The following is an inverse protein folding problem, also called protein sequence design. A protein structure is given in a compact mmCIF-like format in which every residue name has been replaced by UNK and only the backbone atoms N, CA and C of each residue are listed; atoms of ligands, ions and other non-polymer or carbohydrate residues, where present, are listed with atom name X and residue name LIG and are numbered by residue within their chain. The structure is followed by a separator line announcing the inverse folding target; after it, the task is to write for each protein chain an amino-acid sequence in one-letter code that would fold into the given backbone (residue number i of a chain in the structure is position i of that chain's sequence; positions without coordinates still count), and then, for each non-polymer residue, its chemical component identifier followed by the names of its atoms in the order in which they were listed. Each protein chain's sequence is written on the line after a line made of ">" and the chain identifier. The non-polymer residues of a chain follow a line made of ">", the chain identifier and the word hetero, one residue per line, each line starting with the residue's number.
data_IF_788441285266
#
_entry.id   IF_788441285266
#
_cell.length_a   1.000
_cell.length_b   1.000
_cell.length_c   1.000
_cell.angle_alpha   90.00
_cell.angle_beta   90.00
_cell.angle_gamma   90.00
#
_symmetry.space_group_name_H-M   'P 1'
#
loop_
_entity.id
_entity.type
_entity.pdbx_description
1 polymer ?
#
# COMPACT_ATOMS: atom_id res chain seq x y z
N UNK A 1 -60.28 25.40 -33.43
CA UNK A 1 -60.07 26.76 -34.08
C UNK A 1 -58.70 27.29 -33.40
N UNK A 2 -57.65 27.49 -34.20
CA UNK A 2 -56.70 28.73 -34.50
C UNK A 2 -57.02 29.89 -33.17
N UNK A 3 -55.75 30.07 -33.14
CA UNK A 3 -54.66 30.75 -34.05
C UNK A 3 -53.62 31.68 -32.69
N UNK A 4 -52.27 31.81 -32.10
CA UNK A 4 -51.10 32.10 -33.51
C UNK A 4 -50.37 32.99 -32.11
N UNK A 5 -48.72 31.88 -32.65
CA UNK A 5 -47.60 32.34 -33.23
C UNK A 5 -47.20 33.70 -33.62
N UNK A 6 -45.78 33.37 -33.03
CA UNK A 6 -45.16 34.75 -33.15
C UNK A 6 -44.48 35.68 -32.19
N UNK A 7 -43.77 36.49 -31.88
CA UNK A 7 -42.25 36.72 -32.58
C UNK A 7 -41.52 36.24 -31.38
N UNK A 8 -40.04 35.84 -31.71
CA UNK A 8 -38.86 36.64 -32.51
C UNK A 8 -38.07 36.95 -31.23
N UNK A 9 -36.82 37.11 -30.88
CA UNK A 9 -36.00 37.02 -32.11
C UNK A 9 -34.39 36.89 -31.11
N UNK A 10 -33.39 36.19 -31.61
CA UNK A 10 -31.90 36.15 -31.47
C UNK A 10 -31.44 37.14 -30.73
N UNK A 11 -30.39 36.94 -29.83
CA UNK A 11 -28.79 36.90 -30.52
C UNK A 11 -28.06 36.91 -29.46
N UNK A 12 -26.86 36.35 -29.24
CA UNK A 12 -25.33 36.57 -29.02
C UNK A 12 -25.15 36.69 -27.62
N UNK A 13 -24.16 35.96 -26.87
CA UNK A 13 -22.80 36.08 -26.01
C UNK A 13 -22.28 37.62 -26.30
N UNK A 14 -21.55 37.66 -25.05
CA UNK A 14 -20.65 38.84 -24.26
C UNK A 14 -20.22 38.74 -22.73
N UNK A 15 -19.14 38.32 -22.73
CA UNK A 15 -17.71 38.58 -22.43
C UNK A 15 -17.74 39.53 -22.21
N UNK A 16 -18.04 40.16 -20.40
CA UNK A 16 -17.42 41.26 -19.80
C UNK A 16 -16.79 41.06 -18.56
N UNK A 17 -15.64 40.54 -18.72
CA UNK A 17 -14.16 40.67 -17.86
C UNK A 17 -14.04 41.91 -17.28
N UNK A 18 -14.93 42.22 -15.58
CA UNK A 18 -13.97 43.59 -15.27
C UNK A 18 -13.48 43.02 -13.82
N UNK A 19 -12.39 42.86 -13.66
CA UNK A 19 -11.62 42.63 -12.45
C UNK A 19 -11.67 44.07 -11.62
N UNK A 20 -12.56 44.18 -10.28
CA UNK A 20 -11.58 45.34 -9.08
C UNK A 20 -11.15 44.33 -8.22
N UNK A 21 -9.80 44.33 -7.74
CA UNK A 21 -8.98 44.37 -6.74
C UNK A 21 -9.31 45.03 -5.70
N UNK A 22 -8.63 44.76 -5.03
CA UNK A 22 -8.44 45.28 -3.80
C UNK A 22 -9.29 44.77 -2.83
N UNK A 23 -9.05 43.52 -1.91
CA UNK A 23 -8.13 43.84 -0.76
C UNK A 23 -8.29 43.78 0.58
N UNK A 24 -8.91 42.97 1.28
CA UNK A 24 -9.05 43.33 2.92
C UNK A 24 -8.35 41.99 3.27
N UNK A 25 -7.57 41.37 3.16
CA UNK A 25 -7.02 40.61 3.95
C UNK A 25 -6.88 40.36 5.92
N UNK A 26 -7.89 39.57 6.51
CA UNK A 26 -7.73 39.02 8.00
C UNK A 26 -8.88 37.99 8.10
N UNK A 27 -7.73 36.93 8.48
CA UNK A 27 -8.69 35.72 8.85
C UNK A 27 -9.83 35.27 9.34
N UNK A 28 -9.94 34.09 8.27
CA UNK A 28 -11.07 33.15 9.23
C UNK A 28 -11.35 31.91 7.88
N UNK A 29 -10.92 30.76 8.31
CA UNK A 29 -11.30 29.61 7.91
C UNK A 29 -10.79 29.27 6.54
N UNK A 30 -9.35 28.93 6.52
CA UNK A 30 -8.36 27.74 5.96
C UNK A 30 -9.61 26.42 6.52
N UNK A 31 -10.33 26.44 5.38
CA UNK A 31 -10.65 25.04 5.14
C UNK A 31 -10.11 23.66 4.35
N UNK A 32 -8.67 23.57 4.96
CA UNK A 32 -7.75 22.45 4.81
C UNK A 32 -8.99 21.35 5.52
N UNK A 33 -9.77 20.91 4.42
CA UNK A 33 -10.43 19.58 4.38
C UNK A 33 -9.18 18.67 4.91
N UNK A 34 -8.01 18.60 5.98
CA UNK A 34 -7.35 17.76 6.63
C UNK A 34 -8.43 16.05 6.95
N UNK A 35 -8.18 15.42 5.36
CA UNK A 35 -8.62 14.16 5.98
C UNK A 35 -7.40 13.47 6.56
N UNK A 36 -7.88 13.67 8.37
CA UNK A 36 -7.13 12.60 8.84
C UNK A 36 -7.08 11.26 7.92
N UNK A 37 -6.16 10.79 7.54
CA UNK A 37 -6.01 9.70 7.54
C UNK A 37 -6.65 8.87 8.66
N UNK A 38 -7.80 8.38 7.88
CA UNK A 38 -8.43 7.53 9.16
C UNK A 38 -7.12 6.16 8.99
N UNK A 39 -6.44 6.49 10.34
CA UNK A 39 -5.70 5.34 11.09
C UNK A 39 -6.43 4.24 11.66
N UNK A 40 -6.74 3.55 10.65
CA UNK A 40 -6.82 2.31 11.37
C UNK A 40 -5.93 1.72 11.72
N UNK A 41 -6.16 1.35 13.17
CA UNK A 41 -5.47 0.89 13.93
C UNK A 41 -4.63 -0.45 13.33
N UNK A 42 -3.44 -0.33 13.28
CA UNK A 42 -2.61 -0.60 12.46
C UNK A 42 -3.48 -2.36 13.07
N UNK A 43 -3.85 -3.36 12.22
CA UNK A 43 -4.03 -4.20 12.36
C UNK A 43 -3.25 -5.14 12.20
N UNK A 44 -2.37 -5.20 13.20
CA UNK A 44 -1.24 -6.22 13.87
C UNK A 44 -1.74 -7.41 12.94
N UNK A 45 -0.99 -8.23 11.99
CA UNK A 45 -2.10 -8.63 11.31
C UNK A 45 -0.94 -10.28 12.06
N UNK A 46 -1.39 -11.01 13.26
CA UNK A 46 -1.40 -11.49 14.04
C UNK A 46 -1.94 -12.87 13.75
N UNK A 47 -1.23 -13.12 12.55
CA UNK A 47 -1.90 -14.54 11.66
C UNK A 47 -0.83 -15.06 11.94
N UNK A 48 -0.85 -16.61 12.30
CA UNK A 48 0.45 -17.49 12.74
C UNK A 48 0.38 -17.79 11.40
N UNK A 49 1.79 -18.03 11.60
CA UNK A 49 2.87 -18.49 10.39
C UNK A 49 2.24 -19.81 9.71
N UNK A 50 2.07 -20.06 8.18
CA UNK A 50 1.85 -20.84 7.86
C UNK A 50 3.28 -22.11 7.88
N UNK A 51 3.00 -23.21 8.45
CA UNK A 51 3.94 -24.63 8.31
C UNK A 51 5.40 -24.46 7.37
N UNK A 52 4.48 -24.37 6.12
CA UNK A 52 5.28 -24.44 5.15
C UNK A 52 6.31 -23.08 5.32
N UNK A 53 5.80 -21.84 5.16
CA UNK A 53 6.60 -20.66 5.80
C UNK A 53 7.40 -20.75 6.77
N UNK A 54 6.99 -21.06 7.67
CA UNK A 54 8.27 -21.40 8.89
C UNK A 54 8.98 -22.53 8.85
N UNK A 55 8.91 -23.54 8.26
CA UNK A 55 10.07 -24.49 7.53
C UNK A 55 10.96 -23.17 7.01
N UNK A 56 10.79 -22.57 5.88
CA UNK A 56 11.76 -21.64 5.35
C UNK A 56 12.78 -20.88 6.41
N UNK A 57 11.81 -19.92 7.26
CA UNK A 57 12.28 -19.08 8.30
C UNK A 57 13.38 -19.75 9.59
N UNK A 58 12.99 -20.91 9.51
CA UNK A 58 13.83 -21.44 10.36
C UNK A 58 15.13 -21.77 9.65
N UNK A 59 15.26 -22.76 7.99
CA UNK A 59 16.50 -22.83 7.27
C UNK A 59 17.08 -21.51 7.29
N UNK A 60 16.74 -19.95 7.30
CA UNK A 60 16.85 -19.00 7.17
C UNK A 60 17.54 -18.99 8.18
N UNK A 61 17.62 -19.05 9.47
CA UNK A 61 17.85 -18.73 10.80
C UNK A 61 19.48 -18.59 11.03
N UNK A 62 19.94 -16.95 11.06
CA UNK A 62 21.03 -16.68 11.17
C UNK A 62 21.78 -17.62 12.49
N UNK A 63 23.45 -17.86 12.59
CA UNK A 63 23.58 -18.55 13.84
C UNK A 63 23.77 -17.84 14.89
N UNK A 64 23.45 -16.60 15.09
CA UNK A 64 23.78 -15.59 16.13
C UNK A 64 23.07 -15.29 17.26
N UNK A 65 21.33 -15.81 16.48
CA UNK A 65 20.35 -15.68 17.08
C UNK A 65 19.59 -17.38 17.41
N UNK A 66 19.23 -17.59 18.40
CA UNK A 66 18.43 -18.62 19.07
C UNK A 66 17.01 -18.48 18.10
N UNK A 67 16.39 -19.62 17.89
CA UNK A 67 15.11 -20.12 17.32
C UNK A 67 14.20 -19.23 17.48
N UNK A 68 13.92 -19.02 19.01
CA UNK A 68 12.52 -18.42 19.41
C UNK A 68 12.95 -16.94 19.31
N UNK A 69 14.24 -16.51 19.33
CA UNK A 69 14.49 -14.66 19.32
C UNK A 69 14.39 -14.71 18.14
N UNK A 70 14.51 -15.67 16.93
CA UNK A 70 14.50 -14.82 15.24
C UNK A 70 13.06 -15.54 14.69
N UNK A 71 11.96 -15.91 15.94
CA UNK A 71 10.74 -16.44 15.07
C UNK A 71 10.13 -14.83 15.78
N UNK A 72 10.27 -14.93 16.92
CA UNK A 72 9.66 -13.37 17.65
C UNK A 72 10.10 -11.82 16.53
N UNK A 73 11.30 -12.16 15.81
CA UNK A 73 11.80 -11.08 15.17
C UNK A 73 10.92 -10.77 14.11
N UNK A 74 10.61 -12.29 13.28
CA UNK A 74 9.90 -12.34 12.06
C UNK A 74 8.72 -12.12 12.37
N UNK A 75 7.71 -11.86 13.44
CA UNK A 75 6.38 -11.21 13.80
C UNK A 75 6.26 -9.74 13.48
N UNK A 76 7.56 -9.37 13.09
CA UNK A 76 7.34 -7.77 13.34
C UNK A 76 7.72 -7.30 11.73
N UNK A 77 6.77 -7.06 10.78
CA UNK A 77 6.56 -6.53 9.79
C UNK A 77 8.36 -6.24 9.04
N UNK A 78 8.83 -5.17 10.07
CA UNK A 78 9.41 -4.54 9.38
C UNK A 78 10.64 -5.08 9.01
N UNK A 79 11.04 -6.47 9.89
CA UNK A 79 12.04 -7.50 9.81
C UNK A 79 12.12 -8.30 8.80
N UNK A 80 11.01 -8.65 8.23
CA UNK A 80 10.33 -9.33 7.66
C UNK A 80 11.11 -9.04 6.06
N UNK A 81 10.94 -7.43 5.95
CA UNK A 81 11.47 -6.73 4.81
C UNK A 81 13.49 -6.52 4.68
N UNK A 82 13.95 -6.33 6.07
CA UNK A 82 14.96 -6.15 5.85
C UNK A 82 15.94 -7.91 6.19
N UNK A 83 15.33 -8.90 6.53
CA UNK A 83 15.87 -10.13 6.40
C UNK A 83 15.26 -10.70 5.23
N UNK A 84 15.62 -10.76 4.00
CA UNK A 84 15.18 -11.92 3.07
C UNK A 84 15.17 -13.19 3.31
N UNK A 85 14.57 -14.12 2.56
CA UNK A 85 14.50 -15.22 2.91
C UNK A 85 14.97 -16.21 1.60
N UNK A 86 16.18 -16.61 2.38
CA UNK A 86 16.70 -17.55 1.05
C UNK A 86 16.19 -18.69 0.23
N UNK A 87 15.97 -19.18 -0.73
CA UNK A 87 14.96 -20.50 -0.94
C UNK A 87 15.74 -20.98 -1.99
N UNK A 88 16.84 -21.86 -1.59
CA UNK A 88 17.07 -22.81 -2.39
C UNK A 88 16.66 -23.88 -3.49
N UNK A 89 17.07 -24.63 -4.32
CA UNK A 89 15.98 -25.11 -5.49
C UNK A 89 15.78 -26.57 -4.92
N UNK A 90 16.47 -27.31 -3.76
CA UNK A 90 16.22 -28.24 -2.91
C UNK A 90 14.75 -28.04 -2.26
N UNK A 91 15.18 -26.43 -1.66
CA UNK A 91 14.20 -26.64 -0.93
C UNK A 91 12.33 -26.03 -1.98
N UNK A 92 12.32 -25.61 -2.39
CA UNK A 92 11.29 -25.74 -3.84
C UNK A 92 10.63 -27.12 -4.29
N UNK A 93 11.72 -28.60 -4.40
CA UNK A 93 11.61 -29.73 -4.77
C UNK A 93 10.42 -30.35 -3.63
N UNK A 94 10.92 -29.51 -2.16
CA UNK A 94 9.80 -30.61 -1.07
C UNK A 94 9.05 -29.48 -0.87
N UNK A 95 8.76 -28.30 -0.87
CA UNK A 95 7.82 -27.19 -0.29
C UNK A 95 6.99 -27.04 -1.31
N UNK A 96 6.23 -26.78 -1.43
CA UNK A 96 4.68 -25.83 -2.05
C UNK A 96 4.77 -24.24 -2.38
N UNK A 97 5.56 -23.99 -2.86
CA UNK A 97 5.87 -22.66 -3.20
C UNK A 97 4.86 -21.52 -3.11
N UNK A 98 3.31 -22.55 -3.69
CA UNK A 98 2.25 -21.39 -3.24
C UNK A 98 1.56 -21.14 -2.05
N UNK A 99 1.88 -22.20 -1.08
CA UNK A 99 1.94 -21.85 0.26
C UNK A 99 2.74 -20.59 1.35
N UNK A 100 3.78 -20.39 0.63
CA UNK A 100 4.77 -19.18 0.99
C UNK A 100 3.82 -17.74 1.32
N UNK A 101 4.26 -17.31 2.51
CA UNK A 101 3.16 -16.13 2.78
C UNK A 101 3.88 -14.80 2.01
N UNK A 102 3.26 -14.49 1.31
CA UNK A 102 3.12 -13.19 0.28
C UNK A 102 3.82 -12.11 0.73
N UNK A 103 3.56 -12.31 2.84
CA UNK A 103 4.30 -11.04 3.90
C UNK A 103 5.31 -10.96 3.87
N UNK A 104 6.60 -12.49 3.40
CA UNK A 104 8.02 -12.12 3.67
C UNK A 104 8.29 -12.22 1.70
N UNK A 105 9.83 -11.36 2.09
CA UNK A 105 10.35 -11.42 0.77
C UNK A 105 11.35 -12.53 0.79
N UNK A 106 10.62 -12.95 -0.40
CA UNK A 106 11.74 -14.45 -0.92
C UNK A 106 12.91 -14.13 -1.89
N UNK A 107 13.85 -14.60 -1.79
CA UNK A 107 14.97 -14.49 -3.06
C UNK A 107 15.46 -16.05 -3.36
N UNK A 108 15.18 -16.29 -4.51
CA UNK A 108 15.95 -17.52 -5.12
C UNK A 108 17.26 -17.73 -4.97
N UNK A 109 17.94 -18.35 -4.10
CA UNK A 109 19.45 -18.65 -4.05
C UNK A 109 19.91 -19.45 -5.64
N UNK A 110 20.19 -18.69 -6.35
CA UNK A 110 20.77 -19.77 -7.39
C UNK A 110 22.27 -19.91 -7.24
N UNK A 111 22.37 -21.02 -6.54
CA UNK A 111 23.49 -22.04 -6.48
C UNK A 111 24.42 -21.98 -8.00
N UNK A 112 24.91 -21.40 -8.48
CA UNK A 112 25.89 -21.05 -9.47
C UNK A 112 27.05 -22.18 -8.82
N UNK A 113 26.86 -23.59 -9.57
CA UNK A 113 27.69 -24.91 -9.56
C UNK A 113 29.06 -23.80 -9.84
N UNK A 114 30.26 -24.31 -9.34
CA UNK A 114 31.45 -23.76 -8.96
C UNK A 114 31.80 -24.84 -8.70
#
# INVERSE_FOLDING_TARGET
>A
MRNGRREGVKKRRGAGQRFVAYAAFALVSCMCWAQAPTIKPPTTNNQPLNPTTLAVVLANKPERFTQEEWLHMMEKPVHRSLYPLFVTQAMLDTLDATQLDRRFQYQIERTQGR
#
